data_IF_303850616585
#
_entry.id   IF_303850616585
#
_cell.length_a   1.000
_cell.length_b   1.000
_cell.length_c   1.000
_cell.angle_alpha   90.00
_cell.angle_beta   90.00
_cell.angle_gamma   90.00
#
_symmetry.space_group_name_H-M   'P 1'
#
loop_
_entity.id
_entity.type
_entity.pdbx_description
1 polymer ?
#
# COMPACT_ATOMS: atom_id res chain seq x y z
N UNK A 1 16.05 -3.69 -3.56
CA UNK A 1 15.48 -3.01 -2.81
C UNK A 1 13.64 -2.96 -3.63
N UNK A 2 12.84 -3.38 -2.30
CA UNK A 2 11.37 -3.29 -3.23
C UNK A 2 10.81 -2.04 -3.51
N UNK A 3 10.64 -2.00 -5.35
CA UNK A 3 9.96 -0.55 -5.90
C UNK A 3 8.43 -0.67 -5.16
N UNK A 4 8.18 -1.53 -5.22
CA UNK A 4 6.87 -1.76 -5.17
C UNK A 4 5.67 -2.19 -3.87
N UNK A 5 5.22 -1.75 -3.29
CA UNK A 5 4.47 -1.94 -2.65
C UNK A 5 2.74 -2.41 -3.00
N UNK A 6 2.11 -3.79 -2.56
CA UNK A 6 1.03 -4.09 -2.78
C UNK A 6 0.33 -3.55 -1.66
N UNK A 7 -0.59 -3.01 -1.22
CA UNK A 7 -1.77 -3.01 -0.28
C UNK A 7 -3.01 -3.93 -0.15
N UNK A 8 -3.64 -3.73 0.76
CA UNK A 8 -4.33 -5.23 1.29
C UNK A 8 -4.72 -4.80 2.20
N UNK A 9 -6.34 -4.72 2.43
CA UNK A 9 -6.48 -4.78 3.90
C UNK A 9 -7.32 -6.33 4.31
N UNK A 10 -7.04 -6.46 5.76
CA UNK A 10 -7.14 -8.07 6.28
C UNK A 10 -7.67 -7.53 7.62
N UNK A 11 -9.09 -8.24 7.97
CA UNK A 11 -9.25 -8.04 9.24
C UNK A 11 -9.26 -6.43 9.60
N UNK A 12 -9.67 -5.35 9.37
CA UNK A 12 -9.93 -4.12 8.87
C UNK A 12 -8.52 -3.35 9.24
N UNK A 13 -7.16 -4.40 9.33
CA UNK A 13 -5.94 -3.58 9.24
C UNK A 13 -5.55 -3.60 8.06
N UNK A 14 -4.54 -2.41 7.51
CA UNK A 14 -3.93 -2.03 6.44
C UNK A 14 -2.19 -3.16 5.89
N UNK A 15 -2.12 -3.92 5.39
CA UNK A 15 -1.15 -4.53 5.56
C UNK A 15 -0.27 -4.17 3.87
N UNK A 16 1.11 -4.25 3.82
CA UNK A 16 1.31 -3.96 2.22
C UNK A 16 2.22 -5.52 2.35
N UNK A 17 2.80 -5.48 0.97
CA UNK A 17 3.79 -6.34 0.74
C UNK A 17 4.62 -6.13 -0.41
N UNK A 18 5.99 -6.17 -0.31
CA UNK A 18 7.33 -5.24 -0.77
C UNK A 18 7.71 -6.82 -2.34
N UNK A 19 7.69 -5.91 -3.24
CA UNK A 19 8.30 -6.51 -4.77
C UNK A 19 9.15 -5.51 -5.38
N UNK A 20 10.04 -6.70 -6.06
CA UNK A 20 11.06 -6.12 -6.97
C UNK A 20 10.44 -5.05 -8.80
N UNK A 21 9.38 -6.02 -8.63
CA UNK A 21 8.49 -5.48 -10.21
C UNK A 21 7.32 -5.70 -10.34
N UNK A 22 7.07 -4.76 -11.16
CA UNK A 22 5.75 -4.49 -11.49
C UNK A 22 4.57 -5.96 -11.71
N UNK A 23 4.97 -6.91 -12.44
CA UNK A 23 4.40 -8.02 -12.53
C UNK A 23 4.16 -8.94 -11.58
N UNK A 24 4.88 -9.17 -10.58
CA UNK A 24 5.05 -9.52 -9.33
C UNK A 24 4.27 -9.07 -8.28
N UNK A 25 3.74 -7.95 -8.47
CA UNK A 25 3.16 -6.89 -7.05
C UNK A 25 1.44 -7.00 -7.99
N UNK A 26 1.65 -6.95 -9.10
CA UNK A 26 -0.28 -7.39 -10.45
C UNK A 26 -0.34 -8.85 -9.63
N UNK A 27 0.71 -9.68 -9.81
CA UNK A 27 0.49 -11.10 -9.83
C UNK A 27 0.00 -11.56 -8.38
N UNK A 28 0.63 -11.04 -7.34
CA UNK A 28 0.58 -10.65 -5.75
C UNK A 28 -1.43 -10.02 -5.66
N UNK A 29 -1.53 -8.90 -6.25
CA UNK A 29 -2.71 -7.96 -6.08
C UNK A 29 -3.88 -8.89 -6.50
N UNK A 30 -4.09 -9.71 -7.83
CA UNK A 30 -4.78 -10.44 -7.85
C UNK A 30 -5.16 -11.90 -7.17
N UNK A 31 -3.95 -12.50 -6.77
CA UNK A 31 -3.84 -13.34 -5.80
C UNK A 31 -4.79 -13.00 -4.77
N UNK A 32 -4.24 -11.86 -4.08
CA UNK A 32 -5.11 -11.52 -2.61
C UNK A 32 -6.26 -10.81 -3.35
N UNK A 33 -6.92 -10.55 -4.22
CA UNK A 33 -8.32 -9.92 -4.71
C UNK A 33 -9.21 -11.56 -4.56
N UNK A 34 -8.51 -12.50 -5.25
CA UNK A 34 -8.95 -14.02 -5.28
C UNK A 34 -9.39 -14.60 -4.10
N UNK A 35 -8.56 -13.99 -3.15
CA UNK A 35 -8.65 -15.08 -1.51
C UNK A 35 -10.04 -15.15 -1.07
N UNK A 36 -10.69 -13.74 -1.28
CA UNK A 36 -11.85 -13.45 -0.43
C UNK A 36 -11.62 -12.39 0.75
N UNK A 37 -10.78 -13.28 1.96
CA UNK A 37 -10.72 -13.09 3.10
C UNK A 37 -9.89 -11.63 3.21
N UNK A 38 -9.46 -10.86 2.17
CA UNK A 38 -8.58 -9.90 1.74
C UNK A 38 -8.78 -9.18 0.86
N UNK A 39 -8.97 -7.81 1.37
CA UNK A 39 -9.41 -6.91 0.51
C UNK A 39 -8.55 -6.17 -0.27
N UNK A 40 -8.13 -6.95 -1.64
CA UNK A 40 -7.01 -5.75 -2.58
C UNK A 40 -7.40 -4.32 -2.17
N UNK A 41 -6.27 -3.58 -2.74
CA UNK A 41 -6.85 -1.83 -2.65
C UNK A 41 -5.97 -1.64 -4.17
N UNK A 42 -4.26 -1.96 -3.79
CA UNK A 42 -3.53 -1.82 -5.09
C UNK A 42 -2.32 -1.36 -5.01
N UNK A 43 -1.26 -1.35 -5.58
CA UNK A 43 -0.06 -1.10 -5.68
C UNK A 43 0.68 0.68 -5.62
N UNK A 44 1.50 0.48 -4.68
CA UNK A 44 2.12 1.82 -4.95
C UNK A 44 3.56 1.54 -5.61
N UNK A 45 3.64 2.56 -5.85
CA UNK A 45 5.17 2.85 -6.67
C UNK A 45 6.31 3.80 -5.63
N UNK A 46 7.25 3.33 -4.96
CA UNK A 46 8.12 4.51 -4.56
C UNK A 46 8.90 5.02 -5.22
N UNK A 47 9.51 5.09 -6.38
CA UNK A 47 10.14 5.00 -7.59
C UNK A 47 8.77 7.04 -7.50
N UNK A 48 7.74 6.89 -8.19
CA UNK A 48 7.34 7.66 -8.66
C UNK A 48 6.08 8.19 -7.49
N UNK A 49 6.13 7.46 -6.61
CA UNK A 49 4.98 7.95 -5.59
C UNK A 49 3.47 7.46 -6.00
N UNK A 50 3.20 7.00 -7.32
CA UNK A 50 1.93 6.88 -7.61
C UNK A 50 1.23 5.82 -7.10
N UNK A 51 0.21 5.66 -6.85
CA UNK A 51 -0.66 4.64 -6.32
C UNK A 51 -1.68 4.01 -7.70
N UNK A 52 -1.66 2.87 -8.03
CA UNK A 52 -2.75 2.08 -8.68
C UNK A 52 -3.42 1.29 -8.10
N UNK A 53 -4.98 1.92 -8.07
CA UNK A 53 -6.00 1.01 -7.52
C UNK A 53 -6.12 -0.43 -8.72
N UNK A 54 -6.61 -1.09 -7.78
CA UNK A 54 -7.56 -2.32 -8.43
C UNK A 54 -8.20 -2.01 -9.48
N UNK A 55 -9.01 -2.61 -10.30
CA UNK A 55 -9.56 -2.41 -11.31
C UNK A 55 -10.82 -2.03 -10.87
N UNK A 56 -11.72 -2.86 -10.01
CA UNK A 56 -12.62 -2.35 -9.17
C UNK A 56 -13.06 -1.51 -8.72
N UNK A 57 -12.08 -1.13 -7.30
CA UNK A 57 -11.66 0.03 -6.73
C UNK A 57 -11.44 1.37 -7.95
N UNK A 58 -11.06 1.25 -8.46
CA UNK A 58 -10.05 2.38 -9.77
C UNK A 58 -12.08 2.61 -10.48
N UNK A 59 -12.34 2.00 -10.86
CA UNK A 59 -14.03 2.21 -11.45
C UNK A 59 -14.92 3.55 -9.66
N UNK A 60 -14.65 2.86 -8.90
CA UNK A 60 -15.26 3.41 -7.97
C UNK A 60 -14.21 4.84 -7.65
N UNK A 61 -13.76 5.08 -7.54
CA UNK A 61 -12.80 6.22 -7.47
C UNK A 61 -12.85 7.13 -8.80
N UNK A 62 -12.91 7.04 -9.98
CA UNK A 62 -13.21 7.61 -11.48
C UNK A 62 -14.65 8.14 -11.00
N UNK A 63 -15.61 7.03 -10.65
CA UNK A 63 -17.14 7.62 -10.38
C UNK A 63 -17.42 9.25 -9.09
N UNK A 64 -16.20 8.95 -8.22
CA UNK A 64 -15.98 9.80 -7.32
C UNK A 64 -15.91 11.40 -7.49
N UNK A 65 -16.65 12.40 -6.44
CA UNK A 65 -16.20 13.82 -6.85
C UNK A 65 -14.57 14.48 -6.95
N UNK A 66 -14.01 15.18 -7.57
CA UNK A 66 -12.53 15.63 -7.63
C UNK A 66 -12.03 15.89 -6.08
N UNK A 67 -13.20 15.84 -4.93
CA UNK A 67 -12.32 16.74 -3.74
C UNK A 67 -12.44 15.20 -2.93
N UNK A 68 -13.45 14.17 -3.31
CA UNK A 68 -13.26 12.60 -2.61
C UNK A 68 -11.92 11.82 -3.31
N UNK A 69 -11.68 12.32 -5.09
CA UNK A 69 -10.28 11.57 -4.94
C UNK A 69 -9.07 11.83 -4.69
N UNK A 70 -9.08 13.34 -4.48
CA UNK A 70 -8.01 14.22 -4.20
C UNK A 70 -7.76 13.73 -2.58
N UNK A 71 -8.85 13.01 -1.87
CA UNK A 71 -8.61 12.68 0.06
C UNK A 71 -8.35 11.63 -0.28
N UNK A 72 -9.37 10.26 -0.90
CA UNK A 72 -8.49 8.95 -1.16
C UNK A 72 -7.61 8.91 -1.29
N UNK A 73 -6.96 9.61 -2.55
CA UNK A 73 -5.69 8.96 -3.09
C UNK A 73 -4.42 9.74 -2.13
N UNK A 74 -4.42 11.14 -1.43
CA UNK A 74 -3.76 11.25 -0.37
C UNK A 74 -3.83 10.38 0.65
N UNK A 75 -4.82 10.03 1.33
CA UNK A 75 -4.54 8.97 2.46
C UNK A 75 -3.99 7.68 2.28
N UNK A 76 -4.52 7.15 0.75
CA UNK A 76 -4.00 5.73 0.49
C UNK A 76 -2.09 5.98 0.46
N UNK A 77 -2.27 7.34 -0.11
CA UNK A 77 -0.26 7.10 -0.33
C UNK A 77 0.21 7.30 0.76
N UNK A 78 -0.10 8.10 2.13
CA UNK A 78 0.16 8.48 3.38
C UNK A 78 -0.08 7.01 4.54
N UNK A 79 -0.96 6.03 4.06
CA UNK A 79 -1.43 4.55 4.66
C UNK A 79 0.10 3.86 4.00
N UNK A 80 0.15 3.77 2.63
CA UNK A 80 1.61 3.32 1.68
C UNK A 80 2.99 3.85 2.43
N UNK A 81 3.29 5.01 2.49
CA UNK A 81 4.56 5.83 3.10
C UNK A 81 4.99 5.37 4.15
N UNK A 82 3.29 5.10 5.06
CA UNK A 82 3.93 4.58 6.79
C UNK A 82 4.22 3.37 7.09
N UNK A 83 3.48 2.63 6.18
CA UNK A 83 3.73 1.01 5.96
C UNK A 83 4.36 0.51 5.65
N UNK A 84 5.05 1.17 4.95
CA UNK A 84 6.72 1.16 4.23
C UNK A 84 7.69 1.40 4.88
N UNK A 85 7.68 2.67 5.59
CA UNK A 85 8.68 3.44 6.87
C UNK A 85 8.86 2.13 8.08
N UNK A 86 7.43 1.80 8.51
CA UNK A 86 7.48 0.43 9.15
C UNK A 86 8.45 -0.25 8.91
N UNK A 87 8.20 -1.30 7.68
CA UNK A 87 8.74 -2.29 7.48
C UNK A 87 10.26 -2.17 7.13
N UNK A 88 10.81 -1.09 6.74
CA UNK A 88 12.01 -0.50 6.59
C UNK A 88 12.55 -0.20 7.80
N UNK A 89 12.18 0.45 8.73
CA UNK A 89 12.55 0.35 10.54
C UNK A 89 12.63 -1.14 11.16
N UNK A 90 11.59 -2.19 10.14
CA UNK A 90 11.79 -3.63 10.63
C UNK A 90 13.31 -4.08 10.02
N UNK A 91 13.89 -3.67 9.11
CA UNK A 91 15.09 -4.28 8.42
C UNK A 91 16.12 -3.71 8.45
N UNK A 92 16.10 -2.15 9.18
CA UNK A 92 17.03 -1.55 9.20
C UNK A 92 16.83 -0.80 10.86
N UNK A 93 17.58 -1.16 12.05
CA UNK A 93 17.96 -0.51 13.31
C UNK A 93 17.15 -0.06 14.34
N UNK A 94 16.38 -0.86 15.24
CA UNK A 94 16.10 0.02 16.44
C UNK A 94 17.16 0.80 16.77
N UNK A 95 17.32 1.71 16.52
CA UNK A 95 17.33 3.03 17.51
C UNK A 95 16.27 3.68 18.11
N UNK A 96 15.79 2.57 18.99
CA UNK A 96 15.26 2.63 20.43
C UNK A 96 15.54 4.00 20.99
N UNK A 97 15.00 5.73 20.70
CA UNK A 97 15.31 5.99 21.48
C UNK A 97 15.42 5.93 23.17
N UNK A 98 17.15 6.01 23.40
CA UNK A 98 17.13 5.71 24.60
C UNK A 98 16.77 6.41 26.01
N UNK A 99 15.50 6.00 26.29
CA UNK A 99 14.85 6.38 27.37
C UNK A 99 15.86 5.78 28.94
N UNK A 100 16.69 6.39 29.08
CA UNK A 100 17.43 6.81 30.54
C UNK A 100 18.21 7.82 30.75
N UNK A 101 17.60 9.07 31.46
CA UNK A 101 17.73 9.33 32.16
C UNK A 101 19.11 9.78 32.97
#
# INVERSE_FOLDING_TARGET
>A
MNRFSVIYQYKGQYHHVGRHTLDEAKATLVTIANSGSRKAIGIYDDKTELFSWETVRQDQYDQSSIEMQAKLGEEIIHIAQALRRRDMNWRGEFQRPGLFA
#
